data_IF_579439168811
#
_entry.id   IF_579439168811
#
_cell.length_a   1.000
_cell.length_b   1.000
_cell.length_c   1.000
_cell.angle_alpha   90.00
_cell.angle_beta   90.00
_cell.angle_gamma   90.00
#
_symmetry.space_group_name_H-M   'P 1'
#
loop_
_entity.id
_entity.type
_entity.pdbx_description
1 polymer ?
#
# COMPACT_ATOMS: atom_id res chain seq x y z
N UNK A 1 -16.65 8.60 4.12
CA UNK A 1 -16.57 7.74 3.65
C UNK A 1 -15.90 6.25 4.37
N UNK A 2 -14.79 6.51 5.16
CA UNK A 2 -14.45 4.84 5.16
C UNK A 2 -14.95 4.92 6.90
N UNK A 3 -15.85 3.69 6.93
CA UNK A 3 -16.37 3.37 8.08
C UNK A 3 -15.46 2.61 9.31
N UNK A 4 -15.75 1.67 8.57
CA UNK A 4 -15.13 0.40 9.26
C UNK A 4 -14.52 -1.09 7.87
N UNK A 5 -13.90 -1.68 8.71
CA UNK A 5 -13.53 -3.62 7.77
C UNK A 5 -14.01 -4.03 8.76
N UNK A 6 -14.85 -5.60 8.15
CA UNK A 6 -14.82 -6.80 8.72
C UNK A 6 -13.68 -7.12 9.68
N UNK A 7 -14.24 -7.63 10.44
CA UNK A 7 -13.48 -8.58 11.20
C UNK A 7 -12.73 -9.68 10.21
N UNK A 8 -11.54 -10.32 10.46
CA UNK A 8 -10.53 -10.83 9.91
C UNK A 8 -8.84 -11.38 10.43
N UNK A 9 -8.45 -12.26 10.35
CA UNK A 9 -6.95 -12.75 10.75
C UNK A 9 -6.04 -11.98 9.98
N UNK A 10 -6.44 -11.64 8.27
CA UNK A 10 -5.38 -10.99 7.73
C UNK A 10 -6.71 -10.42 6.82
N UNK A 11 -6.13 -9.35 6.09
CA UNK A 11 -6.73 -8.55 5.36
C UNK A 11 -6.27 -8.29 3.88
N UNK A 12 -6.47 -8.64 2.80
CA UNK A 12 -5.99 -8.31 1.25
C UNK A 12 -6.20 -7.15 0.82
N UNK A 13 -5.56 -6.24 0.40
CA UNK A 13 -5.32 -4.89 -0.54
C UNK A 13 -4.63 -5.46 -2.10
N UNK A 14 -4.93 -5.05 -3.12
CA UNK A 14 -4.94 -4.96 -4.35
C UNK A 14 -5.19 -3.56 -4.76
N UNK A 15 -4.27 -2.67 -5.42
CA UNK A 15 -4.77 -1.82 -6.19
C UNK A 15 -5.41 -0.58 -5.71
N UNK A 16 -5.36 -0.46 -4.15
CA UNK A 16 -6.55 0.03 -3.22
C UNK A 16 -5.53 1.15 -2.61
N UNK A 17 -4.37 1.08 -2.13
CA UNK A 17 -3.69 2.50 -1.93
C UNK A 17 -3.49 3.58 -2.79
N UNK A 18 -3.06 3.21 -3.86
CA UNK A 18 -2.60 3.94 -4.93
C UNK A 18 -3.91 5.02 -5.68
N UNK A 19 -5.21 4.91 -5.24
CA UNK A 19 -6.17 5.34 -5.36
C UNK A 19 -6.32 6.54 -4.48
N UNK A 20 -5.72 6.45 -3.43
CA UNK A 20 -6.04 7.67 -1.89
C UNK A 20 -4.57 8.39 -2.10
N UNK A 21 -5.51 9.68 -1.38
CA UNK A 21 -4.48 10.38 -0.60
C UNK A 21 -3.94 9.45 0.56
N UNK A 22 -2.81 10.41 0.97
CA UNK A 22 -2.23 10.01 1.97
C UNK A 22 -2.76 9.53 3.27
N UNK A 23 -3.40 10.53 3.25
CA UNK A 23 -4.50 10.97 4.57
C UNK A 23 -5.75 9.98 4.87
N UNK A 24 -6.32 9.91 3.73
CA UNK A 24 -7.33 8.91 3.14
C UNK A 24 -6.65 7.29 3.33
N UNK A 25 -5.62 6.79 2.96
CA UNK A 25 -4.89 5.69 3.03
C UNK A 25 -4.54 5.63 4.53
N UNK A 26 -4.58 6.37 5.10
CA UNK A 26 -4.00 6.05 6.49
C UNK A 26 -5.59 6.18 7.26
N UNK A 27 -6.34 6.11 6.84
CA UNK A 27 -7.40 6.46 7.53
C UNK A 27 -7.59 5.00 7.13
N UNK A 28 -7.91 4.40 5.92
CA UNK A 28 -8.30 2.89 5.55
C UNK A 28 -7.39 2.04 5.93
N UNK A 29 -6.72 2.32 6.70
CA UNK A 29 -5.41 1.03 7.45
C UNK A 29 -5.35 0.75 8.46
N UNK A 30 -5.95 2.15 8.96
CA UNK A 30 -6.50 2.46 10.73
C UNK A 30 -7.38 1.30 10.66
N UNK A 31 -8.51 2.00 9.85
CA UNK A 31 -9.40 0.84 9.98
C UNK A 31 -9.05 -0.91 9.86
N UNK A 32 -8.19 -1.33 8.91
CA UNK A 32 -7.50 -2.49 8.86
C UNK A 32 -7.24 -2.80 10.31
N UNK A 33 -6.50 -2.17 10.85
CA UNK A 33 -6.21 -1.89 11.92
C UNK A 33 -6.61 -2.64 13.05
N UNK A 34 -8.00 -2.01 13.16
CA UNK A 34 -8.66 -2.20 14.02
C UNK A 34 -9.75 -3.79 13.75
N UNK A 35 -9.62 -3.67 12.23
CA UNK A 35 -10.67 -5.12 12.52
C UNK A 35 -9.45 -6.72 12.40
N UNK A 36 -8.06 -6.06 12.54
CA UNK A 36 -7.30 -6.96 12.58
C UNK A 36 -7.05 -8.10 14.12
N UNK A 37 -6.95 -9.05 14.29
CA UNK A 37 -6.58 -9.33 15.84
C UNK A 37 -4.58 -8.98 16.45
N UNK A 38 -4.49 -9.39 17.53
CA UNK A 38 -3.21 -9.15 17.90
C UNK A 38 -2.22 -9.23 16.97
N UNK A 39 -2.17 -10.53 16.24
CA UNK A 39 -1.33 -11.09 15.52
C UNK A 39 -1.40 -11.04 14.16
N UNK A 40 -2.57 -10.29 13.81
CA UNK A 40 -3.26 -10.09 12.21
C UNK A 40 -2.46 -9.00 11.44
N UNK A 41 -2.54 -9.37 10.24
CA UNK A 41 -1.28 -8.67 9.02
C UNK A 41 -2.55 -8.21 7.87
N UNK A 42 -1.94 -6.96 7.40
CA UNK A 42 -2.78 -6.56 6.08
C UNK A 42 -1.60 -6.97 5.05
N UNK A 43 -1.93 -7.57 3.93
CA UNK A 43 -1.27 -7.74 2.75
C UNK A 43 -1.73 -6.95 1.54
N UNK A 44 -0.15 -6.13 1.01
CA UNK A 44 -0.39 -4.67 0.09
C UNK A 44 0.08 -5.48 -1.45
N UNK A 45 -0.68 -5.34 -2.11
CA UNK A 45 -0.34 -5.56 -3.33
C UNK A 45 -0.65 -4.47 -4.16
N UNK A 46 0.62 -3.76 -4.31
CA UNK A 46 1.05 -2.62 -5.71
C UNK A 46 2.25 -2.54 -5.74
N UNK A 47 1.97 -1.43 -7.07
CA UNK A 47 3.54 -1.02 -7.41
C UNK A 47 4.23 -0.64 -6.65
N UNK A 48 5.89 -0.63 -6.36
CA UNK A 48 6.43 0.57 -5.90
C UNK A 48 7.49 1.17 -6.51
N UNK A 49 7.15 2.61 -6.64
CA UNK A 49 8.25 3.33 -7.39
C UNK A 49 9.59 3.26 -7.19
N UNK A 50 10.87 3.07 -8.09
CA UNK A 50 11.77 3.77 -7.89
C UNK A 50 12.00 4.64 -7.61
N UNK A 51 13.19 4.94 -6.54
CA UNK A 51 13.39 6.66 -6.15
C UNK A 51 14.37 6.93 -7.10
N UNK A 52 14.93 6.54 -7.72
CA UNK A 52 15.47 6.87 -8.91
C UNK A 52 15.00 6.26 -10.23
N UNK A 53 14.53 6.63 -11.25
CA UNK A 53 13.95 6.16 -12.73
C UNK A 53 14.78 5.83 -13.47
N UNK A 54 14.65 4.29 -14.27
CA UNK A 54 15.83 3.96 -15.03
C UNK A 54 14.94 3.81 -16.98
N UNK A 55 15.55 3.52 -17.91
CA UNK A 55 15.06 3.16 -18.77
C UNK A 55 14.45 1.69 -19.03
N UNK A 56 14.14 0.75 -17.42
CA UNK A 56 13.68 -0.47 -17.63
C UNK A 56 12.38 -0.35 -18.02
N UNK A 57 11.94 -1.40 -18.61
CA UNK A 57 10.40 -1.72 -18.93
C UNK A 57 9.41 -1.99 -17.85
N UNK A 58 10.05 -1.96 -16.13
CA UNK A 58 9.70 -2.11 -15.05
C UNK A 58 9.60 -0.70 -14.52
N UNK A 59 10.32 0.29 -14.34
CA UNK A 59 10.23 1.55 -14.12
C UNK A 59 9.06 2.23 -14.58
N UNK A 60 9.12 1.94 -16.08
CA UNK A 60 8.55 2.47 -17.19
C UNK A 60 6.26 2.67 -16.89
N UNK A 61 6.44 0.60 -16.15
CA UNK A 61 5.12 0.59 -16.03
C UNK A 61 4.87 1.25 -15.24
N UNK A 62 5.51 1.33 -13.78
CA UNK A 62 5.08 1.86 -12.58
C UNK A 62 4.71 3.62 -12.49
N UNK A 63 5.41 3.97 -13.95
CA UNK A 63 5.48 5.39 -14.24
C UNK A 63 4.35 5.79 -14.61
N UNK A 64 3.95 4.73 -15.82
CA UNK A 64 2.62 4.74 -16.54
C UNK A 64 1.24 4.54 -15.45
N UNK A 65 1.55 3.74 -14.52
CA UNK A 65 0.24 3.69 -13.66
C UNK A 65 0.65 5.08 -13.06
N UNK A 66 1.38 5.70 -12.89
CA UNK A 66 1.21 6.69 -11.51
C UNK A 66 0.65 8.00 -12.56
N UNK A 67 1.30 8.09 -14.17
CA UNK A 67 0.09 9.03 -15.12
C UNK A 67 -0.98 8.72 -14.98
N UNK A 68 -1.77 7.34 -14.63
CA UNK A 68 -3.16 7.01 -14.79
C UNK A 68 -3.50 7.41 -13.45
N UNK A 69 -3.13 7.43 -12.40
CA UNK A 69 -3.37 7.80 -11.16
C UNK A 69 -4.00 9.32 -10.96
N UNK A 70 -2.53 9.80 -11.65
CA UNK A 70 -2.62 11.01 -12.17
C UNK A 70 -3.98 11.67 -12.83
N UNK A 71 -4.40 11.46 -13.53
CA UNK A 71 -5.31 11.34 -14.73
C UNK A 71 -6.83 11.45 -14.09
N UNK A 72 -7.02 10.05 -13.43
CA UNK A 72 -8.23 9.71 -13.12
C UNK A 72 -8.11 9.80 -11.87
N UNK A 73 -7.76 10.02 -10.44
CA UNK A 73 -7.76 10.12 -9.11
C UNK A 73 -7.60 11.56 -8.75
N UNK A 74 -8.55 12.08 -7.43
CA UNK A 74 -8.07 13.03 -7.17
C UNK A 74 -7.07 12.41 -5.81
N UNK A 75 -5.78 12.60 -5.78
CA UNK A 75 -4.90 12.22 -5.10
C UNK A 75 -4.30 11.24 -4.62
N UNK A 76 -4.60 10.56 -5.84
CA UNK A 76 -4.27 8.82 -5.95
C UNK A 76 -2.95 9.06 -6.75
N UNK A 77 -1.45 8.29 -6.35
CA UNK A 77 -0.35 8.31 -7.15
C UNK A 77 0.58 6.61 -6.77
N UNK A 78 1.73 6.71 -7.45
CA UNK A 78 2.09 5.47 -6.89
C UNK A 78 3.43 5.76 -5.48
N UNK A 79 3.95 5.11 -5.26
CA UNK A 79 4.17 5.17 -3.92
C UNK A 79 6.00 4.49 -4.11
N UNK A 80 6.64 5.00 -3.17
CA UNK A 80 8.01 4.14 -3.11
C UNK A 80 7.69 3.19 -1.61
N UNK A 81 8.75 2.32 -1.61
CA UNK A 81 9.00 1.35 -0.53
C UNK A 81 8.53 2.14 0.91
N UNK A 82 9.80 3.29 0.88
CA UNK A 82 9.84 4.12 2.09
C UNK A 82 8.28 4.68 2.06
N UNK A 83 7.61 5.67 1.57
CA UNK A 83 6.10 5.60 1.19
C UNK A 83 5.37 4.52 1.96
N UNK A 84 5.42 3.37 1.59
CA UNK A 84 4.45 2.38 1.89
C UNK A 84 4.93 2.33 3.69
N UNK A 85 6.40 2.26 4.08
CA UNK A 85 7.09 1.67 5.52
C UNK A 85 6.09 3.19 6.46
N UNK A 86 5.90 4.73 6.15
CA UNK A 86 5.73 5.35 6.74
C UNK A 86 4.38 5.23 6.58
N UNK A 87 3.39 4.76 5.88
CA UNK A 87 2.00 4.87 5.96
C UNK A 87 1.65 3.43 6.61
N UNK A 88 2.10 2.13 6.77
CA UNK A 88 2.07 1.50 7.69
C UNK A 88 2.16 1.69 9.02
N UNK A 89 3.24 2.81 9.57
CA UNK A 89 3.78 3.19 10.79
C UNK A 89 2.72 4.46 11.20
N UNK A 90 2.40 4.75 10.40
CA UNK A 90 0.70 5.67 10.51
C UNK A 90 -0.10 5.36 10.87
N UNK A 91 -0.32 4.25 10.78
CA UNK A 91 -1.61 3.18 10.89
C UNK A 91 -1.49 2.77 12.08
N UNK A 92 -0.24 2.39 12.67
CA UNK A 92 0.29 2.12 13.71
C UNK A 92 0.40 0.36 13.93
N UNK A 93 1.13 -0.14 12.25
CA UNK A 93 1.81 -1.22 12.52
C UNK A 93 3.01 -1.52 12.88
N UNK A 94 3.38 -2.09 13.49
CA UNK A 94 4.78 -2.18 14.23
C UNK A 94 5.94 -3.24 13.15
N UNK A 95 5.33 -3.94 12.09
CA UNK A 95 6.47 -4.55 11.16
C UNK A 95 5.94 -4.71 9.49
N UNK A 96 7.11 -3.89 8.77
CA UNK A 96 7.20 -3.74 7.72
C UNK A 96 7.96 -4.70 6.72
N UNK A 97 7.69 -5.34 5.70
CA UNK A 97 8.18 -5.98 4.64
C UNK A 97 7.31 -6.23 3.22
N UNK A 98 8.42 -6.00 2.38
CA UNK A 98 8.28 -6.48 0.80
C UNK A 98 8.70 -8.22 0.90
N UNK A 99 7.70 -8.82 0.34
CA UNK A 99 7.69 -10.66 0.62
C UNK A 99 8.28 -10.98 -0.81
N UNK A 100 7.78 -10.17 -1.99
CA UNK A 100 8.08 -10.93 -3.69
C UNK A 100 7.07 -9.94 -4.43
N UNK A 101 7.97 -10.22 -5.64
CA UNK A 101 7.41 -9.44 -6.89
C UNK A 101 6.40 -10.17 -7.67
N UNK A 102 5.43 -10.12 -7.96
CA UNK A 102 4.72 -10.47 -9.83
C UNK A 102 4.71 -9.50 -10.69
N UNK A 103 5.22 -9.69 -11.74
CA UNK A 103 4.83 -8.75 -13.30
C UNK A 103 4.75 -7.31 -12.28
N UNK A 104 5.69 -6.82 -11.84
CA UNK A 104 6.02 -5.83 -11.38
C UNK A 104 5.02 -5.20 -10.17
N UNK A 105 4.07 -5.86 -9.61
CA UNK A 105 3.03 -5.48 -8.29
C UNK A 105 4.15 -6.73 -7.31
N UNK A 106 4.69 -5.83 -5.98
CA UNK A 106 4.89 -5.88 -4.78
C UNK A 106 3.91 -6.34 -3.91
N UNK A 107 4.58 -7.74 -3.27
CA UNK A 107 3.40 -7.87 -1.96
C UNK A 107 4.44 -7.77 -1.00
N UNK A 108 3.38 -6.65 -0.27
CA UNK A 108 4.08 -6.10 0.72
C UNK A 108 3.12 -6.41 2.49
N UNK A 109 3.59 -7.23 3.51
CA UNK A 109 3.27 -7.75 4.65
C UNK A 109 3.32 -5.91 5.67
N UNK A 110 2.17 -5.57 5.95
CA UNK A 110 1.78 -4.94 6.96
C UNK A 110 1.54 -5.57 8.41
N UNK A 111 2.36 -5.22 9.96
CA UNK A 111 2.28 -6.64 10.90
C UNK A 111 1.92 -5.80 11.85
N UNK A 112 1.14 -6.28 12.83
CA UNK A 112 0.89 -5.08 14.05
C UNK A 112 1.79 -5.99 15.36
N UNK A 113 2.17 -6.91 14.85
CA UNK A 113 4.08 -7.04 15.96
C UNK A 113 5.05 -7.63 14.79
N UNK A 114 5.96 -7.13 14.93
CA UNK A 114 7.23 -7.15 14.26
C UNK A 114 7.60 -9.39 14.06
#
# INVERSE_FOLDING_TARGET
MFVSIPKADVIFMKWICHNWSEEACVKILKNCYEALPENGKVIVAECILPVLPDPSLASKQVIHIDCIMLAHTTGGREMTEQDFKTLAKAAGFQGFKVVCSAFSTYIMEFLKKP
#
